data_IF_204690469445
#
_entry.id   IF_204690469445
#
_cell.length_a   1.000
_cell.length_b   1.000
_cell.length_c   1.000
_cell.angle_alpha   90.00
_cell.angle_beta   90.00
_cell.angle_gamma   90.00
#
_symmetry.space_group_name_H-M   'P 1'
#
loop_
_entity.id
_entity.type
_entity.pdbx_description
1 polymer ?
#
# COMPACT_ATOMS: atom_id res chain seq x y z
N UNK A 1 16.52 -24.06 -9.82
CA UNK A 1 15.93 -23.69 -8.83
C UNK A 1 16.81 -22.11 -8.96
N UNK A 2 16.29 -20.75 -9.39
CA UNK A 2 16.84 -20.05 -9.55
C UNK A 2 16.84 -19.46 -7.91
N UNK A 3 18.63 -18.83 -7.61
CA UNK A 3 19.10 -18.28 -7.06
C UNK A 3 18.26 -17.19 -6.69
N UNK A 4 17.50 -17.00 -5.85
CA UNK A 4 16.55 -15.25 -5.56
C UNK A 4 17.52 -14.60 -5.09
N UNK A 5 18.46 -13.99 -6.02
CA UNK A 5 19.91 -13.17 -5.63
C UNK A 5 19.13 -11.61 -5.07
N UNK A 6 19.62 -11.46 -3.62
CA UNK A 6 19.12 -10.33 -2.42
C UNK A 6 20.09 -9.42 -4.00
N UNK A 7 19.51 -8.53 -4.05
CA UNK A 7 19.64 -7.57 -5.14
C UNK A 7 18.85 -6.00 -4.49
N UNK A 8 19.86 -5.06 -5.05
CA UNK A 8 18.82 -3.57 -4.64
C UNK A 8 18.33 -2.92 -5.77
N UNK A 9 17.34 -2.88 -5.22
CA UNK A 9 16.48 -2.19 -6.65
C UNK A 9 16.57 -0.82 -6.81
N UNK A 10 16.50 -0.13 -8.14
CA UNK A 10 16.82 0.93 -8.41
C UNK A 10 15.56 1.71 -7.68
N UNK A 11 16.19 2.88 -7.72
CA UNK A 11 15.47 4.19 -7.08
C UNK A 11 14.22 5.12 -7.93
N UNK A 12 14.37 4.25 -9.33
CA UNK A 12 13.77 4.69 -10.15
C UNK A 12 12.59 3.95 -11.08
N UNK A 13 11.56 3.00 -10.16
CA UNK A 13 11.11 2.01 -10.50
C UNK A 13 9.69 3.45 -11.18
N UNK A 14 9.28 2.90 -11.77
CA UNK A 14 8.09 3.73 -12.37
C UNK A 14 6.79 4.10 -11.07
N UNK A 15 6.44 5.35 -11.25
CA UNK A 15 5.02 5.35 -10.51
C UNK A 15 4.04 5.27 -11.24
N UNK A 16 3.11 4.25 -11.25
CA UNK A 16 1.34 4.17 -11.27
C UNK A 16 0.43 5.44 -10.60
N UNK A 17 -0.53 5.09 -11.74
CA UNK A 17 -2.07 5.49 -11.36
C UNK A 17 -2.65 4.25 -11.17
N UNK A 18 -3.55 4.03 -9.91
CA UNK A 18 -4.13 2.69 -9.76
C UNK A 18 -5.40 3.56 -9.67
N UNK A 19 -6.06 4.57 -9.43
CA UNK A 19 -7.55 5.17 -9.43
C UNK A 19 -7.00 6.62 -9.32
N UNK A 20 -8.25 7.45 -9.72
CA UNK A 20 -7.99 9.06 -9.75
C UNK A 20 -7.38 9.86 -8.53
N UNK A 21 -6.26 10.28 -8.74
CA UNK A 21 -5.62 10.75 -7.57
C UNK A 21 -4.79 10.22 -6.71
N UNK A 22 -4.57 8.85 -6.85
CA UNK A 22 -4.02 7.78 -6.09
C UNK A 22 -2.77 6.83 -7.17
N UNK A 23 -1.40 6.87 -6.52
CA UNK A 23 -0.46 6.75 -6.93
C UNK A 23 0.64 6.13 -6.37
N UNK A 24 1.51 5.05 -7.01
CA UNK A 24 2.28 4.07 -6.47
C UNK A 24 3.26 3.65 -7.13
N UNK A 25 4.29 3.95 -6.52
CA UNK A 25 5.61 3.45 -6.78
C UNK A 25 6.26 2.16 -6.39
N UNK A 26 6.41 0.67 -6.70
CA UNK A 26 7.32 -0.43 -6.32
C UNK A 26 8.51 -0.18 -5.54
N UNK A 27 9.20 -0.10 -4.22
CA UNK A 27 10.50 0.43 -4.22
C UNK A 27 11.39 -1.23 -4.25
N UNK A 28 10.55 -2.14 -3.40
CA UNK A 28 11.53 -3.12 -3.58
C UNK A 28 10.41 -4.24 -3.57
N UNK A 29 10.87 -5.74 -4.28
CA UNK A 29 10.16 -7.01 -4.25
C UNK A 29 10.72 -8.31 -4.36
N UNK A 30 10.14 -8.84 -3.48
CA UNK A 30 10.55 -10.31 -3.85
C UNK A 30 10.00 -11.62 -4.00
N UNK A 31 9.97 -13.20 -3.83
CA UNK A 31 8.70 -13.56 -4.12
C UNK A 31 7.58 -13.65 -3.80
N UNK A 32 7.45 -13.49 -2.45
CA UNK A 32 6.01 -13.39 -2.04
C UNK A 32 5.22 -11.90 -1.21
N UNK A 33 6.58 -10.92 -1.56
CA UNK A 33 6.18 -9.63 -0.77
C UNK A 33 6.98 -8.90 -2.16
N UNK A 34 6.37 -7.53 -1.85
CA UNK A 34 6.59 -5.81 -1.69
C UNK A 34 6.34 -4.95 -1.43
N UNK A 35 7.72 -4.38 -1.42
CA UNK A 35 7.23 -2.57 -0.59
C UNK A 35 6.88 -1.48 -1.78
N UNK A 36 5.64 -0.50 -1.29
CA UNK A 36 5.61 0.25 -2.04
C UNK A 36 5.72 1.82 -1.45
N UNK A 37 5.66 2.56 -2.15
CA UNK A 37 5.31 3.86 -1.65
C UNK A 37 3.90 4.37 -2.08
N UNK A 38 3.14 5.05 -1.58
CA UNK A 38 2.10 5.60 -2.14
C UNK A 38 1.51 6.77 -1.32
N UNK A 39 1.27 7.49 -2.97
CA UNK A 39 0.68 9.12 -3.12
C UNK A 39 -0.62 9.09 -3.02
N UNK A 40 -1.83 9.46 -1.90
CA UNK A 40 -3.11 9.76 -2.30
C UNK A 40 -2.78 11.13 -2.34
N UNK A 41 -3.78 11.71 -3.57
CA UNK A 41 -4.34 13.44 -3.17
C UNK A 41 -5.52 13.12 -2.01
N UNK A 42 -5.58 14.41 -1.67
CA UNK A 42 -6.93 14.80 -0.66
C UNK A 42 -7.96 14.85 -1.36
N UNK A 43 -9.19 13.73 -1.28
CA UNK A 43 -10.66 13.61 -1.37
C UNK A 43 -10.33 12.56 -2.17
N UNK A 44 -8.93 11.79 -2.57
CA UNK A 44 -9.01 10.70 -3.39
C UNK A 44 -9.59 9.45 -2.65
N UNK A 45 -9.94 8.44 -3.61
CA UNK A 45 -11.12 7.31 -2.74
C UNK A 45 -10.75 6.12 -3.56
N UNK A 46 -10.64 5.06 -2.95
CA UNK A 46 -9.97 3.60 -3.24
C UNK A 46 -11.52 2.73 -2.70
N UNK A 47 -11.63 2.15 -3.70
CA UNK A 47 -12.88 1.27 -3.78
C UNK A 47 -12.88 0.08 -2.77
N UNK A 48 -13.70 -0.62 -1.88
CA UNK A 48 -13.14 -1.20 -1.05
C UNK A 48 -13.28 -2.73 -1.96
N UNK A 49 -11.41 -3.29 -1.61
CA UNK A 49 -11.43 -4.63 -2.58
C UNK A 49 -10.97 -5.18 -1.58
N UNK A 50 -10.15 -6.88 -1.96
CA UNK A 50 -9.55 -8.07 -0.75
C UNK A 50 -8.30 -8.62 -2.05
N UNK A 51 -7.34 -9.16 -1.02
CA UNK A 51 -6.85 -10.07 -1.66
C UNK A 51 -6.12 -10.58 -0.34
N UNK A 52 -5.44 -11.52 -1.22
CA UNK A 52 -4.65 -13.01 -0.45
C UNK A 52 -3.35 -12.71 0.07
N UNK A 53 -2.94 -11.66 -0.23
CA UNK A 53 -1.78 -10.76 0.87
C UNK A 53 -1.65 -10.27 1.62
N UNK A 54 -0.89 -10.68 2.75
CA UNK A 54 -0.76 -9.22 4.14
C UNK A 54 -0.59 -7.94 3.62
N UNK A 55 -1.11 -7.18 4.47
CA UNK A 55 -0.43 -5.67 4.01
C UNK A 55 -0.30 -5.28 5.27
N UNK A 56 0.59 -4.22 5.19
CA UNK A 56 0.88 -2.94 6.15
C UNK A 56 0.89 -1.82 5.68
N UNK A 57 0.25 -0.94 6.48
CA UNK A 57 0.11 0.49 5.65
C UNK A 57 1.15 1.08 7.20
N UNK A 58 2.46 2.30 6.80
CA UNK A 58 2.84 2.91 7.25
C UNK A 58 2.45 4.37 7.01
N UNK A 59 1.80 5.18 7.64
CA UNK A 59 1.86 6.88 7.45
C UNK A 59 3.65 7.59 7.10
N UNK A 60 3.81 7.66 6.28
CA UNK A 60 4.98 8.56 6.12
C UNK A 60 4.80 10.10 6.31
N UNK A 61 3.67 10.39 5.98
CA UNK A 61 3.31 12.14 6.08
C UNK A 61 1.87 12.27 5.50
N UNK A 62 1.21 12.97 6.68
CA UNK A 62 -0.20 13.25 6.12
C UNK A 62 -1.11 12.60 6.52
N UNK A 63 -2.48 12.44 6.72
CA UNK A 63 -3.41 11.62 7.27
C UNK A 63 -4.05 10.75 6.06
N UNK A 64 -5.06 9.67 6.40
CA UNK A 64 -5.67 8.64 6.16
C UNK A 64 -6.81 8.17 6.18
N UNK A 65 -8.28 8.01 5.88
CA UNK A 65 -8.91 7.02 6.56
C UNK A 65 -8.96 6.01 5.88
N UNK A 66 -8.53 4.74 6.47
CA UNK A 66 -8.46 3.51 5.96
C UNK A 66 -9.94 2.82 6.48
N UNK A 67 -10.65 2.39 5.28
CA UNK A 67 -12.13 1.47 5.90
C UNK A 67 -11.74 -0.02 6.10
N UNK A 68 -11.76 -0.61 7.13
CA UNK A 68 -11.40 -1.93 7.21
C UNK A 68 -12.99 -2.98 7.39
N UNK A 69 -13.25 -3.28 6.61
CA UNK A 69 -14.81 -4.46 6.69
C UNK A 69 -15.42 -3.34 6.98
N UNK A 70 -15.78 -2.11 6.30
CA UNK A 70 -16.57 -1.53 7.12
C UNK A 70 -16.42 -0.29 7.77
N UNK A 71 -15.10 -1.04 8.98
CA UNK A 71 -15.07 0.19 10.17
C UNK A 71 -14.07 1.17 9.49
N UNK A 72 -14.55 2.76 9.78
CA UNK A 72 -13.21 3.66 9.34
C UNK A 72 -12.01 3.77 10.50
N UNK A 73 -11.19 4.01 10.24
CA UNK A 73 -9.83 4.49 10.66
C UNK A 73 -9.06 5.79 10.18
N UNK A 74 -9.15 6.31 11.63
CA UNK A 74 -8.12 7.58 10.74
C UNK A 74 -6.61 7.34 11.36
N UNK A 75 -5.40 7.35 10.57
CA UNK A 75 -4.32 7.40 10.61
C UNK A 75 -3.90 8.34 10.10
N UNK A 76 -2.36 8.74 10.85
CA UNK A 76 -1.72 10.03 11.14
C UNK A 76 -0.25 9.68 10.99
N UNK A 77 0.83 10.43 10.43
CA UNK A 77 2.13 10.44 10.32
C UNK A 77 2.60 9.65 11.76
N UNK A 78 3.20 8.28 11.25
CA UNK A 78 3.37 7.38 12.48
C UNK A 78 3.06 6.27 12.49
N UNK A 79 1.45 6.70 12.44
CA UNK A 79 0.78 5.24 12.55
C UNK A 79 0.93 3.97 11.36
N UNK A 80 0.82 2.48 11.77
CA UNK A 80 0.78 1.89 11.20
C UNK A 80 -0.58 0.53 11.52
N UNK A 81 -0.58 0.17 10.46
CA UNK A 81 -1.61 -1.05 10.19
C UNK A 81 -1.55 -1.86 9.62
N UNK A 82 -2.16 -3.27 10.24
CA UNK A 82 -2.03 -4.74 9.60
C UNK A 82 -3.67 -4.39 8.93
N UNK A 83 -3.44 -5.44 7.92
CA UNK A 83 -4.18 -5.79 6.88
C UNK A 83 -4.18 -7.34 6.89
N UNK A 84 -5.09 -8.10 7.36
CA UNK A 84 -5.09 -9.89 7.12
C UNK A 84 -5.80 -9.85 5.72
N UNK A 85 -5.12 -11.07 5.51
CA UNK A 85 -5.45 -11.39 4.12
C UNK A 85 -6.70 -11.47 4.09
N UNK A 86 -7.38 -11.26 2.86
CA UNK A 86 -8.70 -10.89 2.17
C UNK A 86 -9.65 -10.56 3.25
N UNK A 87 -9.15 -9.59 4.17
CA UNK A 87 -9.91 -8.87 5.13
C UNK A 87 -10.77 -7.26 3.71
N UNK A 88 -11.65 -6.60 3.35
CA UNK A 88 -12.06 -5.52 2.63
C UNK A 88 -11.70 -4.16 3.39
N UNK A 89 -10.26 -3.83 2.42
CA UNK A 89 -9.71 -2.72 2.82
C UNK A 89 -10.40 -1.46 1.33
N UNK A 90 -10.52 0.06 2.08
CA UNK A 90 -10.31 1.03 1.01
C UNK A 90 -10.09 2.38 1.66
N UNK A 91 -10.33 3.32 0.94
CA UNK A 91 -9.87 4.93 1.40
C UNK A 91 -10.81 5.86 0.99
#
# INVERSE_FOLDING_TARGET
MENQQTRKMKRENPTIEICPGITRRTVANGKTMYQMLATLAAGSRMPAHSHPQEQIVHILEGQMRLIVDGVPHELSTGDSFYLASNIPHGV
#
